data_IF_322954060331
#
_entry.id   IF_322954060331
#
_cell.length_a   1.000
_cell.length_b   1.000
_cell.length_c   1.000
_cell.angle_alpha   90.00
_cell.angle_beta   90.00
_cell.angle_gamma   90.00
#
_symmetry.space_group_name_H-M   'P 1'
#
loop_
_entity.id
_entity.type
_entity.pdbx_description
1 polymer ?
#
# COMPACT_ATOMS: atom_id res chain seq x y z
N UNK A 1 27.34 -5.52 16.06
CA UNK A 1 26.62 -6.76 15.88
C UNK A 1 26.25 -6.56 14.52
N UNK A 2 26.68 -7.29 14.01
CA UNK A 2 26.38 -7.30 12.44
C UNK A 2 25.26 -7.19 11.73
N UNK A 3 23.87 -7.70 12.71
CA UNK A 3 22.39 -8.14 11.93
C UNK A 3 21.92 -6.88 12.25
N UNK A 4 22.17 -6.05 13.25
CA UNK A 4 21.17 -4.78 13.65
C UNK A 4 21.40 -3.32 12.50
N UNK A 5 22.66 -3.84 11.85
CA UNK A 5 22.56 -2.47 10.68
C UNK A 5 22.55 -3.05 9.41
N UNK A 6 21.64 -4.07 8.71
CA UNK A 6 21.24 -4.71 7.67
C UNK A 6 19.49 -4.14 7.67
N UNK A 7 19.74 -2.86 6.65
CA UNK A 7 18.28 -2.10 6.10
C UNK A 7 17.10 -3.62 5.95
N UNK A 8 17.34 -4.54 5.78
CA UNK A 8 16.45 -5.65 5.71
C UNK A 8 15.47 -6.01 6.96
N UNK A 9 16.37 -5.94 8.08
CA UNK A 9 15.54 -5.65 9.06
C UNK A 9 14.44 -4.40 9.04
N UNK A 10 14.67 -3.59 8.87
CA UNK A 10 13.58 -2.37 8.99
C UNK A 10 12.68 -2.77 8.44
N UNK A 11 12.91 -3.22 6.80
CA UNK A 11 11.86 -3.54 6.01
C UNK A 11 10.91 -4.52 6.22
N UNK A 12 11.83 -5.57 7.08
CA UNK A 12 10.68 -6.74 7.66
C UNK A 12 10.03 -6.21 8.63
N UNK A 13 10.41 -5.52 9.50
CA UNK A 13 9.61 -5.23 10.58
C UNK A 13 8.38 -4.11 10.42
N UNK A 14 9.04 -3.70 9.77
CA UNK A 14 7.68 -2.58 8.61
C UNK A 14 6.63 -3.33 7.82
N UNK A 15 7.11 -4.25 6.93
CA UNK A 15 5.92 -5.16 6.37
C UNK A 15 5.46 -6.20 7.46
N UNK A 16 5.81 -6.81 8.64
CA UNK A 16 5.19 -7.72 9.40
C UNK A 16 4.02 -7.16 10.53
N UNK A 17 4.80 -5.32 10.69
CA UNK A 17 3.64 -4.54 11.63
C UNK A 17 2.26 -3.59 10.55
N UNK A 18 2.70 -3.95 9.01
CA UNK A 18 1.67 -3.36 7.98
C UNK A 18 0.75 -4.48 7.49
N UNK A 19 1.39 -5.58 7.88
CA UNK A 19 0.28 -7.00 7.28
C UNK A 19 -0.98 -6.97 7.58
N UNK A 20 -1.45 -6.55 8.63
CA UNK A 20 -3.26 -6.47 9.12
C UNK A 20 -3.83 -5.42 8.34
N UNK A 21 -2.99 -4.27 8.06
CA UNK A 21 -4.04 -3.21 7.13
C UNK A 21 -4.16 -4.32 5.90
N UNK A 22 -3.10 -4.71 4.84
CA UNK A 22 -2.65 -5.24 3.74
C UNK A 22 -3.69 -6.70 3.53
N UNK A 23 -4.16 -7.25 4.62
CA UNK A 23 -4.78 -8.77 4.91
C UNK A 23 -6.39 -8.11 4.77
N UNK A 24 -6.28 -6.92 5.58
CA UNK A 24 -7.70 -6.73 5.95
C UNK A 24 -8.70 -5.62 4.46
N UNK A 25 -7.80 -5.32 3.75
CA UNK A 25 -7.76 -4.82 1.91
C UNK A 25 -8.11 -6.02 1.66
N UNK A 26 -7.25 -6.84 1.69
CA UNK A 26 -7.30 -7.87 0.77
C UNK A 26 -8.76 -8.85 0.83
N UNK A 27 -8.89 -9.18 2.06
CA UNK A 27 -10.37 -9.77 2.45
C UNK A 27 -11.58 -8.78 1.84
N UNK A 28 -11.38 -7.67 2.04
CA UNK A 28 -12.61 -6.73 1.92
C UNK A 28 -12.50 -6.85 0.26
N UNK A 29 -11.60 -6.80 -0.40
CA UNK A 29 -11.46 -7.09 -1.94
C UNK A 29 -12.13 -7.87 -2.17
N UNK A 30 -11.75 -9.19 -1.89
CA UNK A 30 -12.43 -10.67 -2.15
C UNK A 30 -13.87 -10.61 -1.84
N UNK A 31 -14.01 -9.96 -0.80
CA UNK A 31 -15.72 -10.11 -0.37
C UNK A 31 -16.47 -9.86 -1.34
N UNK A 32 -15.89 -8.37 -2.11
CA UNK A 32 -16.83 -8.03 -3.65
C UNK A 32 -16.71 -8.97 -4.50
N UNK A 33 -15.97 -9.90 -5.02
CA UNK A 33 -16.17 -11.05 -6.06
C UNK A 33 -16.85 -11.84 -6.14
N UNK A 34 -18.16 -12.09 -6.61
CA UNK A 34 -19.11 -12.75 -6.62
C UNK A 34 -18.30 -14.16 -6.73
N UNK A 35 -18.91 -15.34 -5.70
CA UNK A 35 -18.89 -16.83 -6.36
C UNK A 35 -18.95 -17.52 -7.45
N UNK A 36 -20.13 -16.52 -8.14
CA UNK A 36 -20.68 -17.13 -9.34
C UNK A 36 -19.63 -16.87 -10.37
N UNK A 37 -18.79 -15.81 -10.53
CA UNK A 37 -17.61 -16.22 -11.39
C UNK A 37 -16.71 -16.85 -11.55
N UNK A 38 -16.62 -17.74 -10.33
CA UNK A 38 -15.54 -18.93 -10.07
C UNK A 38 -16.24 -19.72 -10.93
N UNK A 39 -17.15 -20.10 -10.71
CA UNK A 39 -18.26 -21.54 -10.60
C UNK A 39 -18.59 -21.10 -12.59
N UNK A 40 -18.97 -20.38 -13.05
CA UNK A 40 -19.16 -19.91 -14.29
C UNK A 40 -17.37 -20.10 -15.14
N UNK A 41 -16.07 -19.96 -14.40
CA UNK A 41 -15.13 -20.28 -15.03
C UNK A 41 -14.93 -21.58 -15.01
N UNK A 42 -14.86 -22.36 -13.66
CA UNK A 42 -14.80 -23.75 -14.07
C UNK A 42 -15.50 -24.50 -14.88
N UNK A 43 -16.86 -24.25 -15.00
CA UNK A 43 -17.75 -25.02 -15.68
C UNK A 43 -17.45 -24.44 -17.47
N UNK A 44 -16.63 -23.74 -17.42
CA UNK A 44 -16.19 -23.36 -19.31
C UNK A 44 -14.90 -24.20 -19.25
N UNK A 45 -14.58 -24.96 -18.21
CA UNK A 45 -12.78 -25.65 -18.29
C UNK A 45 -11.60 -24.57 -17.61
N UNK A 46 -12.09 -23.34 -16.76
CA UNK A 46 -10.66 -23.25 -16.48
C UNK A 46 -10.47 -23.48 -15.66
N UNK A 47 -8.74 -23.70 -15.14
CA UNK A 47 -8.19 -23.75 -14.00
C UNK A 47 -8.51 -23.33 -12.87
N UNK A 48 -8.24 -23.29 -11.86
CA UNK A 48 -8.28 -22.70 -10.62
C UNK A 48 -7.32 -21.27 -10.81
N UNK A 49 -5.98 -21.85 -10.74
CA UNK A 49 -4.95 -20.65 -11.27
C UNK A 49 -5.66 -19.75 -11.91
N UNK A 50 -5.80 -20.22 -13.63
CA UNK A 50 -5.92 -19.62 -14.41
C UNK A 50 -7.48 -18.30 -13.97
N UNK A 51 -8.55 -18.85 -13.55
CA UNK A 51 -9.61 -18.07 -12.92
C UNK A 51 -9.24 -17.05 -11.93
N UNK A 52 -8.17 -17.08 -10.76
CA UNK A 52 -7.66 -16.37 -10.13
C UNK A 52 -6.88 -15.35 -10.65
N UNK A 53 -5.96 -15.84 -11.65
CA UNK A 53 -4.78 -14.65 -12.13
C UNK A 53 -5.49 -13.67 -13.37
N UNK A 54 -6.79 -14.24 -13.82
CA UNK A 54 -7.88 -13.28 -15.08
C UNK A 54 -8.99 -12.62 -14.73
N UNK A 55 -9.29 -13.45 -13.71
CA UNK A 55 -10.48 -12.94 -12.93
C UNK A 55 -10.36 -11.96 -11.56
N UNK A 56 -10.30 -13.36 -10.81
CA UNK A 56 -10.12 -12.32 -9.23
C UNK A 56 -9.11 -11.77 -9.08
N UNK A 57 -7.70 -11.54 -9.64
CA UNK A 57 -6.60 -10.74 -9.21
C UNK A 57 -6.91 -9.50 -9.91
N UNK A 58 -7.46 -9.02 -11.16
CA UNK A 58 -7.86 -7.71 -11.53
C UNK A 58 -9.33 -7.38 -11.12
N UNK A 59 -10.11 -8.32 -10.69
CA UNK A 59 -11.22 -7.56 -9.87
C UNK A 59 -10.86 -7.18 -8.39
N UNK A 60 -9.88 -7.65 -8.10
CA UNK A 60 -9.36 -7.26 -6.57
C UNK A 60 -8.48 -5.66 -6.73
N UNK A 61 -7.77 -5.78 -7.84
CA UNK A 61 -6.59 -4.80 -7.90
C UNK A 61 -7.01 -3.45 -7.54
N UNK A 62 -8.64 -2.73 -7.29
CA UNK A 62 -8.73 -1.32 -6.71
C UNK A 62 -8.44 -1.94 -5.05
N UNK A 63 -8.76 -3.00 -4.56
CA UNK A 63 -8.64 -2.90 -3.11
C UNK A 63 -7.11 -3.01 -2.92
N UNK A 64 -6.67 -4.16 -4.08
CA UNK A 64 -5.13 -4.39 -3.27
C UNK A 64 -3.95 -3.02 -3.43
N UNK A 65 -4.44 -2.27 -4.25
CA UNK A 65 -3.79 -0.74 -4.28
C UNK A 65 -4.66 0.30 -2.98
N UNK A 66 -5.72 0.33 -2.90
CA UNK A 66 -5.72 0.61 -1.64
C UNK A 66 -5.58 0.33 -0.29
N UNK A 67 -5.37 -0.97 -0.08
CA UNK A 67 -4.37 -1.67 0.82
C UNK A 67 -2.56 -1.25 0.74
N UNK A 68 -2.43 -1.25 -0.42
CA UNK A 68 -0.80 -0.99 -0.67
C UNK A 68 -0.55 0.22 -0.22
N UNK A 69 -1.35 1.72 -0.56
CA UNK A 69 -1.06 3.04 -0.17
C UNK A 69 -1.75 3.40 0.95
N UNK A 70 -2.28 2.68 1.95
CA UNK A 70 -2.85 2.93 3.15
C UNK A 70 -1.38 2.33 4.36
N UNK A 71 -0.83 0.75 3.74
CA UNK A 71 0.27 0.50 4.40
C UNK A 71 1.53 1.34 3.80
N UNK A 72 1.65 1.40 3.12
CA UNK A 72 2.68 2.40 2.63
C UNK A 72 2.82 4.06 2.93
N UNK A 73 1.84 4.28 3.24
CA UNK A 73 1.31 6.06 4.05
C UNK A 73 1.40 5.80 5.08
N UNK A 74 1.56 4.28 6.23
CA UNK A 74 1.11 4.51 7.25
C UNK A 74 2.87 4.53 7.50
N UNK A 75 3.29 2.98 6.91
CA UNK A 75 4.84 3.09 7.28
C UNK A 75 5.67 4.24 6.82
N UNK A 76 5.50 5.20 5.85
CA UNK A 76 6.41 6.40 6.02
C UNK A 76 6.43 7.34 7.03
N UNK A 77 5.52 7.71 8.07
CA UNK A 77 5.87 8.02 9.50
C UNK A 77 5.74 7.47 10.13
N UNK A 78 6.31 5.93 9.90
CA UNK A 78 6.38 5.15 11.28
C UNK A 78 7.48 5.61 12.17
N UNK A 79 7.81 6.02 13.38
CA UNK A 79 9.31 6.55 14.32
C UNK A 79 9.39 5.22 15.36
N UNK A 80 8.47 4.81 15.46
CA UNK A 80 8.16 3.72 16.55
C UNK A 80 9.45 2.31 16.48
N UNK A 81 9.17 2.21 15.30
CA UNK A 81 9.86 0.55 14.84
C UNK A 81 11.70 1.21 14.57
N UNK A 82 11.36 2.52 13.92
CA UNK A 82 12.42 3.08 13.47
C UNK A 82 14.02 3.17 14.03
N UNK A 83 13.13 4.09 15.59
CA UNK A 83 14.06 4.34 16.68
C UNK A 83 14.65 2.97 17.37
N UNK A 84 14.05 1.77 17.29
CA UNK A 84 14.43 0.95 17.85
C UNK A 84 15.69 0.06 17.18
N UNK A 85 15.64 0.23 15.78
CA UNK A 85 16.17 -0.82 14.78
C UNK A 85 17.41 0.22 14.16
N UNK A 86 17.10 1.28 13.88
CA UNK A 86 18.40 2.23 13.38
C UNK A 86 19.18 2.63 14.18
N UNK A 87 20.78 1.90 14.02
CA UNK A 87 22.05 1.50 14.66
C UNK A 87 22.88 2.98 14.31
N UNK A 88 22.74 3.52 13.04
CA UNK A 88 23.69 4.72 12.28
C UNK A 88 22.24 5.58 11.62
N UNK A 89 23.22 7.13 12.25
CA UNK A 89 22.41 8.25 11.55
C UNK A 89 22.26 8.05 9.58
N UNK A 90 22.98 7.44 9.23
CA UNK A 90 23.37 7.19 8.01
C UNK A 90 22.39 6.67 7.51
N UNK A 91 21.73 5.75 8.23
CA UNK A 91 21.09 5.16 7.80
C UNK A 91 19.30 5.00 8.40
N UNK A 92 19.51 6.09 8.86
CA UNK A 92 18.20 7.10 9.07
C UNK A 92 16.45 7.13 8.17
N UNK A 93 15.61 6.20 8.30
CA UNK A 93 14.54 6.62 7.66
C UNK A 93 14.35 8.11 7.39
N UNK A 94 13.29 8.06 6.57
CA UNK A 94 12.51 10.02 6.64
C UNK A 94 12.10 10.14 7.91
N UNK A 95 11.56 9.49 8.74
CA UNK A 95 10.37 9.34 9.77
C UNK A 95 11.79 9.82 11.06
N UNK A 96 12.83 9.18 11.22
CA UNK A 96 13.72 8.88 12.07
C UNK A 96 14.95 10.23 11.77
N UNK A 97 14.75 10.66 10.86
CA UNK A 97 16.01 11.46 10.16
C UNK A 97 15.05 12.95 10.71
N UNK A 98 13.63 13.29 10.42
CA UNK A 98 13.09 14.09 11.12
C UNK A 98 13.33 14.06 11.99
N UNK A 99 13.04 13.28 13.12
CA UNK A 99 13.04 13.62 14.79
C UNK A 99 14.33 14.34 14.70
N UNK A 100 15.57 13.21 14.33
CA UNK A 100 16.96 13.62 14.75
C UNK A 100 17.34 15.32 14.56
N UNK A 101 16.66 15.81 13.50
CA UNK A 101 17.14 17.29 13.34
C UNK A 101 16.53 17.92 13.66
N UNK A 102 15.19 17.54 14.20
CA UNK A 102 14.36 18.42 15.20
C UNK A 102 15.10 18.36 16.76
N UNK A 103 16.08 17.71 17.01
CA UNK A 103 16.49 17.80 18.60
C UNK A 103 18.15 18.09 18.02
N UNK A 104 18.11 18.45 17.02
CA UNK A 104 19.66 18.67 16.82
C UNK A 104 19.86 20.50 17.01
N UNK A 105 20.79 20.96 17.57
CA UNK A 105 21.50 22.11 17.76
C UNK A 105 21.24 23.05 16.63
N UNK A 106 21.50 22.48 15.28
CA UNK A 106 21.11 22.96 14.12
C UNK A 106 20.01 23.80 13.70
N UNK A 107 19.11 23.19 14.51
CA UNK A 107 17.50 24.33 14.38
C UNK A 107 16.75 23.27 13.93
N UNK A 108 15.77 24.18 13.72
CA UNK A 108 14.32 23.51 13.47
C UNK A 108 14.35 23.60 11.38
N UNK A 109 14.83 24.27 11.18
CA UNK A 109 15.08 24.59 9.40
C UNK A 109 15.22 23.18 8.98
N UNK A 110 16.39 22.34 8.75
CA UNK A 110 16.54 21.68 8.18
C UNK A 110 15.24 20.15 8.35
N UNK A 111 15.22 19.61 9.61
CA UNK A 111 13.35 19.24 9.78
C UNK A 111 12.37 19.70 9.54
N UNK A 112 12.38 20.87 9.30
CA UNK A 112 11.25 21.57 8.92
C UNK A 112 11.34 21.19 7.13
N UNK A 113 12.01 21.28 6.12
CA UNK A 113 12.73 20.89 4.86
C UNK A 113 11.98 19.14 4.62
N UNK A 114 12.67 18.07 5.82
CA UNK A 114 12.32 16.80 5.57
C UNK A 114 10.63 16.68 6.07
N UNK A 115 10.48 17.38 6.95
CA UNK A 115 9.17 17.32 7.14
C UNK A 115 7.97 17.77 5.92
N UNK A 116 8.38 18.47 5.16
CA UNK A 116 7.20 19.42 3.76
C UNK A 116 7.97 18.46 2.65
N UNK A 117 8.73 17.62 2.48
CA UNK A 117 9.33 16.80 1.43
C UNK A 117 8.55 15.21 2.10
N UNK A 118 8.58 14.95 3.37
CA UNK A 118 7.53 13.82 3.68
C UNK A 118 5.65 14.13 3.63
N UNK A 119 5.23 15.11 3.82
CA UNK A 119 4.19 14.78 3.35
C UNK A 119 3.71 15.29 1.69
N UNK A 120 4.82 16.02 1.09
CA UNK A 120 4.75 16.46 -0.54
C UNK A 120 4.60 14.32 -0.60
N UNK A 121 5.33 13.81 -0.15
CA UNK A 121 5.52 12.23 -1.04
C UNK A 121 4.68 11.37 -0.49
N UNK A 122 3.81 11.74 0.91
CA UNK A 122 3.01 11.13 0.98
C UNK A 122 1.65 11.61 0.52
N UNK A 123 1.46 12.64 0.23
CA UNK A 123 0.31 13.27 -0.13
C UNK A 123 -0.16 12.82 -1.54
N UNK A 124 1.49 12.71 -2.52
CA UNK A 124 1.55 12.66 -3.91
C UNK A 124 1.02 10.88 -4.13
N UNK A 125 1.29 10.04 -2.88
CA UNK A 125 1.36 8.82 -3.25
C UNK A 125 -0.22 8.50 -2.78
N UNK A 126 -0.72 8.89 -1.69
CA UNK A 126 -2.06 9.27 -2.12
C UNK A 126 -2.87 9.63 -2.71
N UNK A 127 -2.45 10.67 -3.29
CA UNK A 127 -3.48 11.30 -4.16
C UNK A 127 -3.59 10.32 -5.55
N UNK A 128 -2.44 9.83 -6.22
CA UNK A 128 -2.49 9.26 -7.01
C UNK A 128 -2.81 7.46 -7.09
N UNK A 129 -3.45 6.80 -5.61
CA UNK A 129 -3.50 6.07 -5.60
C UNK A 129 -4.97 5.92 -5.90
N UNK A 130 -5.38 7.33 -5.04
CA UNK A 130 -7.16 7.55 -4.88
C UNK A 130 -7.47 7.51 -6.65
N UNK A 131 -6.54 8.62 -7.47
CA UNK A 131 -7.10 8.52 -8.77
C UNK A 131 -6.85 7.44 -9.34
N UNK A 132 -6.04 5.91 -9.39
CA UNK A 132 -6.30 5.11 -9.63
C UNK A 132 -7.21 4.01 -9.21
N UNK A 133 -7.50 4.15 -8.02
CA UNK A 133 -8.77 3.73 -7.59
C UNK A 133 -9.63 4.03 -8.12
N UNK A 134 -10.26 5.54 -8.62
CA UNK A 134 -11.04 5.78 -9.16
C UNK A 134 -11.59 5.92 -10.48
N UNK A 135 -10.60 5.20 -11.42
CA UNK A 135 -10.47 5.33 -12.80
C UNK A 135 -10.93 3.58 -13.03
N UNK A 136 -10.46 3.03 -11.91
CA UNK A 136 -11.07 1.47 -11.80
C UNK A 136 -12.73 1.38 -11.58
N UNK A 137 -12.88 2.04 -10.96
CA UNK A 137 -14.40 1.85 -10.45
C UNK A 137 -14.92 2.99 -11.66
N UNK A 138 -14.74 3.87 -12.53
CA UNK A 138 -15.31 4.69 -13.79
C UNK A 138 -15.36 3.63 -14.97
N UNK A 139 -14.67 2.36 -14.96
CA UNK A 139 -14.69 1.88 -15.98
C UNK A 139 -15.69 0.71 -15.77
N UNK A 140 -15.75 0.23 -14.74
CA UNK A 140 -16.79 -0.71 -14.50
C UNK A 140 -18.08 -0.70 -14.37
N UNK A 141 -18.65 0.86 -13.96
CA UNK A 141 -19.55 1.57 -13.77
C UNK A 141 -20.30 1.59 -15.42
N UNK A 142 -19.28 2.15 -16.34
CA UNK A 142 -19.33 2.18 -17.59
C UNK A 142 -19.47 0.75 -18.54
N UNK A 143 -19.00 -0.28 -17.99
CA UNK A 143 -19.15 -1.89 -18.77
C UNK A 143 -20.40 -2.11 -18.35
N UNK A 144 -21.28 -1.91 -17.02
CA UNK A 144 -22.26 -2.76 -16.30
C UNK A 144 -23.58 -1.36 -17.08
N UNK A 145 -23.30 0.02 -17.38
CA UNK A 145 -23.98 0.63 -18.04
C UNK A 145 -24.03 0.13 -19.59
N UNK A 146 -23.33 -0.22 -20.18
CA UNK A 146 -22.69 -0.92 -21.33
C UNK A 146 -24.13 -2.40 -21.56
N UNK A 147 -23.78 -2.87 -20.83
CA UNK A 147 -24.29 -4.62 -20.57
C UNK A 147 -25.90 -4.61 -20.34
N UNK A 148 -26.56 -3.62 -19.48
CA UNK A 148 -27.89 -3.12 -18.95
C UNK A 148 -28.57 -2.49 -20.25
N UNK A 149 -27.54 -1.91 -21.26
CA UNK A 149 -28.97 -1.22 -21.97
C UNK A 149 -28.82 -2.32 -23.78
N UNK A 150 -28.21 -3.39 -23.54
CA UNK A 150 -28.20 -4.72 -24.76
C UNK A 150 -29.56 -5.75 -24.35
N UNK A 151 -29.99 -5.67 -22.78
CA UNK A 151 -30.72 -6.82 -22.54
C UNK A 151 -31.80 -5.82 -22.34
#
# INVERSE_FOLDING_TARGET
QPMATWWGIIVIALAVRRLPYALRSCTAALQQVSPSLEEASENLGASKFRTVRRIVIPLMASGLVAGFVTSFSTAAVELSATIMLVSTENDAPLAYGLYLFMQSAAGRGPGAALGVMAVIIVGLATYLSHRMVDRARQQRSSMEQAAGDVA
#
